data_IF_884965094748
#
_entry.id   IF_884965094748
#
_cell.length_a   1.000
_cell.length_b   1.000
_cell.length_c   1.000
_cell.angle_alpha   90.00
_cell.angle_beta   90.00
_cell.angle_gamma   90.00
#
_symmetry.space_group_name_H-M   'P 1'
#
loop_
_entity.id
_entity.type
_entity.pdbx_description
1 polymer ?
#
# COMPACT_ATOMS: atom_id res chain seq x y z
N UNK A 1 -30.18 -11.89 -5.71
CA UNK A 1 -29.16 -12.90 -4.78
C UNK A 1 -27.86 -12.87 -6.16
N UNK A 2 -27.23 -11.91 -5.72
CA UNK A 2 -26.06 -11.82 -6.37
C UNK A 2 -25.06 -13.21 -6.52
N UNK A 3 -25.27 -13.61 -7.59
CA UNK A 3 -24.60 -15.24 -7.55
C UNK A 3 -22.71 -14.52 -6.89
N UNK A 4 -22.42 -15.35 -6.39
CA UNK A 4 -20.50 -14.85 -5.59
C UNK A 4 -19.97 -16.36 -6.96
N UNK A 5 -19.27 -15.44 -7.53
CA UNK A 5 -18.99 -16.23 -8.72
C UNK A 5 -17.42 -17.42 -7.84
N UNK A 6 -17.80 -18.56 -8.04
CA UNK A 6 -16.77 -19.67 -7.78
C UNK A 6 -15.37 -19.70 -7.40
N UNK A 7 -14.89 -18.76 -8.46
CA UNK A 7 -13.52 -17.87 -9.11
C UNK A 7 -13.61 -17.33 -7.82
N UNK A 8 -12.01 -17.45 -7.18
CA UNK A 8 -11.57 -16.70 -6.22
C UNK A 8 -10.96 -15.30 -6.34
N UNK A 9 -11.37 -14.32 -5.59
CA UNK A 9 -11.43 -12.56 -5.84
C UNK A 9 -9.46 -12.63 -6.43
N UNK A 10 -9.12 -13.42 -6.06
CA UNK A 10 -6.96 -13.38 -6.77
C UNK A 10 -7.29 -13.78 -7.42
N UNK A 11 -7.87 -14.73 -8.43
CA UNK A 11 -8.00 -14.85 -9.52
C UNK A 11 -8.72 -13.96 -10.41
N UNK A 12 -9.83 -13.16 -9.96
CA UNK A 12 -10.08 -12.15 -10.70
C UNK A 12 -9.60 -11.03 -10.88
N UNK A 13 -8.40 -10.43 -9.20
CA UNK A 13 -7.72 -9.60 -9.81
C UNK A 13 -6.84 -10.05 -10.69
N UNK A 14 -6.12 -11.35 -11.83
CA UNK A 14 -5.94 -11.17 -12.73
C UNK A 14 -5.87 -10.68 -13.82
N UNK A 15 -7.56 -9.96 -13.88
CA UNK A 15 -7.89 -9.50 -15.02
C UNK A 15 -8.79 -8.20 -15.17
N UNK A 16 -8.87 -7.65 -13.84
CA UNK A 16 -9.66 -6.75 -13.35
C UNK A 16 -8.70 -5.79 -12.54
N UNK A 17 -8.95 -4.42 -12.13
CA UNK A 17 -8.32 -3.48 -11.13
C UNK A 17 -8.88 -3.85 -9.67
N UNK A 18 -8.68 -2.74 -9.13
CA UNK A 18 -8.91 -2.63 -7.63
C UNK A 18 -10.43 -2.49 -7.60
N UNK A 19 -10.58 -1.01 -8.52
CA UNK A 19 -11.65 -0.26 -8.60
C UNK A 19 -12.92 -1.27 -9.34
N UNK A 20 -12.67 -1.71 -10.70
CA UNK A 20 -13.69 -2.79 -10.64
C UNK A 20 -14.25 -3.74 -9.74
N UNK A 21 -13.23 -4.43 -9.26
CA UNK A 21 -13.65 -5.38 -8.17
C UNK A 21 -15.07 -4.40 -7.05
N UNK A 22 -14.55 -3.57 -7.07
CA UNK A 22 -15.80 -2.53 -5.81
C UNK A 22 -16.63 -1.89 -6.46
N UNK A 23 -16.85 -1.85 -8.07
CA UNK A 23 -17.61 -1.50 -8.54
C UNK A 23 -18.60 -2.39 -9.23
N UNK A 24 -17.94 -3.82 -9.23
CA UNK A 24 -18.93 -5.39 -9.79
C UNK A 24 -19.46 -5.52 -8.60
N UNK A 25 -19.43 -4.85 -7.50
CA UNK A 25 -19.90 -5.56 -6.26
C UNK A 25 -19.26 -6.92 -5.55
N UNK A 26 -17.52 -7.25 -6.33
CA UNK A 26 -17.06 -8.41 -5.79
C UNK A 26 -16.51 -8.40 -4.29
N UNK A 27 -16.04 -6.64 -4.08
CA UNK A 27 -15.38 -6.94 -2.77
C UNK A 27 -15.83 -5.40 -2.70
N UNK A 28 -16.06 -5.14 -1.02
CA UNK A 28 -16.16 -3.70 -0.47
C UNK A 28 -14.82 -3.05 -0.54
N UNK A 29 -15.01 -1.66 -0.66
CA UNK A 29 -13.61 -0.35 -0.53
C UNK A 29 -12.74 -0.92 0.50
N UNK A 30 -13.30 -1.97 1.75
CA UNK A 30 -12.12 -1.98 3.01
C UNK A 30 -11.66 -3.27 2.51
N UNK A 31 -11.68 -3.90 1.74
CA UNK A 31 -11.25 -5.34 1.31
C UNK A 31 -10.06 -4.92 1.27
N UNK A 32 -9.55 -3.62 0.76
CA UNK A 32 -7.76 -3.83 0.80
C UNK A 32 -7.16 -2.94 1.62
N UNK A 33 -7.95 -3.05 2.55
CA UNK A 33 -7.23 -2.00 4.22
C UNK A 33 -6.42 -2.74 4.45
N UNK A 34 -5.13 -2.39 4.27
CA UNK A 34 -4.29 -2.90 5.72
C UNK A 34 -3.85 -2.08 6.50
N UNK A 35 -4.47 -2.26 7.95
CA UNK A 35 -3.66 -1.06 8.99
C UNK A 35 -2.07 -1.47 9.31
N UNK A 36 -1.44 -2.38 8.87
CA UNK A 36 -0.18 -2.43 8.89
C UNK A 36 0.77 -1.32 8.07
N UNK A 37 -0.24 -1.98 6.76
CA UNK A 37 0.25 -0.71 5.73
C UNK A 37 0.57 0.75 5.92
N UNK A 38 -0.34 1.37 6.50
CA UNK A 38 -0.98 2.70 7.03
C UNK A 38 0.03 2.94 8.44
N UNK A 39 0.62 2.19 9.38
CA UNK A 39 1.36 2.54 9.69
C UNK A 39 2.86 2.31 9.55
N UNK A 40 3.14 1.74 8.47
CA UNK A 40 4.18 1.67 7.69
C UNK A 40 4.63 2.89 6.84
N UNK A 41 3.63 3.37 6.21
CA UNK A 41 3.65 5.10 5.39
C UNK A 41 4.08 5.92 6.62
N UNK A 42 3.47 5.86 7.49
CA UNK A 42 3.58 7.16 8.87
C UNK A 42 5.06 7.25 9.02
N UNK A 43 5.49 5.85 9.41
CA UNK A 43 7.15 5.28 9.99
C UNK A 43 8.21 5.57 8.35
N UNK A 44 7.43 5.88 7.29
CA UNK A 44 8.54 6.63 6.49
C UNK A 44 8.22 7.91 6.40
N UNK A 45 7.35 8.47 6.46
CA UNK A 45 7.09 9.92 6.56
C UNK A 45 8.05 10.12 7.53
N UNK A 46 8.07 9.76 8.90
CA UNK A 46 9.01 10.21 9.89
C UNK A 46 10.70 9.96 9.28
N UNK A 47 10.53 8.80 8.33
CA UNK A 47 12.23 8.90 7.99
C UNK A 47 12.73 9.84 7.24
N UNK A 48 11.49 10.03 6.34
CA UNK A 48 11.97 11.02 5.59
C UNK A 48 11.88 12.57 6.83
N UNK A 49 10.94 12.67 7.19
CA UNK A 49 11.38 14.54 7.92
C UNK A 49 12.74 14.06 8.57
N UNK A 50 12.84 13.00 9.34
CA UNK A 50 14.02 13.17 9.71
C UNK A 50 15.21 13.16 9.28
N UNK A 51 15.51 12.84 7.85
CA UNK A 51 16.46 12.93 6.59
C UNK A 51 16.41 14.16 6.42
N UNK A 52 15.27 14.64 6.02
CA UNK A 52 15.05 16.53 5.67
C UNK A 52 15.82 16.90 6.62
N UNK A 53 15.51 16.99 8.39
CA UNK A 53 15.77 18.05 9.36
C UNK A 53 17.74 17.40 9.73
N UNK A 54 18.07 16.42 9.68
CA UNK A 54 19.79 16.35 9.52
C UNK A 54 20.10 15.81 8.25
N UNK A 55 20.60 16.37 7.52
CA UNK A 55 21.28 16.16 6.39
C UNK A 55 22.55 15.49 6.54
N UNK A 56 23.07 14.49 6.54
CA UNK A 56 24.21 14.16 6.33
C UNK A 56 24.77 14.62 5.56
N UNK A 57 25.99 15.96 5.45
CA UNK A 57 27.04 16.28 4.72
C UNK A 57 28.19 15.57 4.30
N UNK A 58 27.80 15.36 3.24
CA UNK A 58 29.71 14.86 2.66
C UNK A 58 30.78 14.66 3.44
N UNK A 59 30.69 15.96 4.19
CA UNK A 59 32.28 16.80 4.84
C UNK A 59 32.08 16.35 6.16
N UNK A 60 30.84 15.35 7.09
CA UNK A 60 31.07 14.70 8.05
C UNK A 60 31.05 13.05 8.03
N UNK A 61 31.38 12.73 6.69
CA UNK A 61 31.81 11.51 6.23
C UNK A 61 33.77 10.57 6.00
N UNK A 62 33.56 10.27 7.07
CA UNK A 62 34.83 9.62 6.85
C UNK A 62 35.50 8.44 5.85
N UNK A 63 35.98 8.72 4.86
CA UNK A 63 36.55 7.41 4.29
C UNK A 63 36.80 6.35 3.92
N UNK A 64 36.44 5.33 3.87
CA UNK A 64 36.37 3.91 4.27
C UNK A 64 37.89 3.56 3.77
#
# INVERSE_FOLDING_TARGET
MTEQPEISITELSYGMTSEELITEGYVDTDYFYDPAEEEWKIELEKMEEAAKNNPIFDEECIPF
#
